data_IF_946982645908
#
_entry.id   IF_946982645908
#
_cell.length_a   1.000
_cell.length_b   1.000
_cell.length_c   1.000
_cell.angle_alpha   90.00
_cell.angle_beta   90.00
_cell.angle_gamma   90.00
#
_symmetry.space_group_name_H-M   'P 1'
#
loop_
_entity.id
_entity.type
_entity.pdbx_description
1 polymer ?
#
# COMPACT_ATOMS: atom_id res chain seq x y z
N UNK A 1 -13.77 5.69 -7.32
CA UNK A 1 -14.14 4.45 -6.48
C UNK A 1 -14.54 4.46 -5.85
N UNK A 2 -15.39 3.23 -5.47
CA UNK A 2 -16.92 2.91 -4.65
C UNK A 2 -16.11 3.34 -3.31
N UNK A 3 -16.92 3.56 -2.05
CA UNK A 3 -16.73 3.06 -0.60
C UNK A 3 -18.17 2.68 -0.34
N UNK A 4 -17.89 1.20 0.08
CA UNK A 4 -18.55 0.11 0.95
C UNK A 4 -18.79 -0.17 2.27
N UNK A 5 -19.64 0.19 3.14
CA UNK A 5 -19.99 -0.68 4.05
C UNK A 5 -20.86 -1.98 4.06
N UNK A 6 -19.90 -3.27 3.87
CA UNK A 6 -20.48 -4.22 2.93
C UNK A 6 -20.03 -5.31 4.07
N UNK A 7 -21.02 -6.17 4.75
CA UNK A 7 -20.66 -7.65 5.30
C UNK A 7 -21.55 -8.70 3.97
N UNK A 8 -20.01 -9.37 3.84
CA UNK A 8 -20.31 -10.80 3.29
C UNK A 8 -20.62 -10.39 1.37
N UNK A 9 -19.17 -11.35 0.94
CA UNK A 9 -19.04 -12.01 -0.42
C UNK A 9 -17.74 -11.23 -1.29
N UNK A 10 -16.93 -11.71 -0.77
CA UNK A 10 -15.31 -11.11 -0.48
C UNK A 10 -14.42 -11.78 -1.74
N UNK A 11 -14.91 -12.68 -1.74
CA UNK A 11 -14.16 -14.03 -2.88
C UNK A 11 -13.92 -13.65 -4.44
N UNK A 12 -15.28 -13.14 -4.62
CA UNK A 12 -15.33 -12.47 -6.51
C UNK A 12 -14.30 -11.05 -6.07
N UNK A 13 -14.53 -10.40 -5.42
CA UNK A 13 -13.70 -9.23 -5.49
C UNK A 13 -12.47 -9.16 -5.60
N UNK A 14 -11.70 -10.60 -5.30
CA UNK A 14 -9.80 -10.62 -4.80
C UNK A 14 -9.17 -11.04 -5.92
N UNK A 15 -10.12 -11.94 -6.97
CA UNK A 15 -9.62 -12.39 -7.99
C UNK A 15 -8.53 -12.02 -8.60
N UNK A 16 -9.21 -10.84 -9.34
CA UNK A 16 -8.90 -10.39 -10.50
C UNK A 16 -8.30 -8.89 -9.91
N UNK A 17 -8.15 -8.50 -8.62
CA UNK A 17 -7.72 -7.33 -8.30
C UNK A 17 -6.46 -7.50 -7.23
N UNK A 18 -6.05 -6.62 -7.18
CA UNK A 18 -4.72 -6.29 -6.74
C UNK A 18 -5.11 -5.96 -4.74
N UNK A 19 -5.24 -6.52 -3.89
CA UNK A 19 -5.77 -6.10 -2.81
C UNK A 19 -4.78 -5.55 -1.45
N UNK A 20 -5.18 -4.78 -1.01
CA UNK A 20 -4.47 -4.33 0.25
C UNK A 20 -5.79 -4.66 1.84
N UNK A 21 -5.32 -5.45 2.86
CA UNK A 21 -6.05 -5.37 4.12
C UNK A 21 -5.74 -5.29 5.61
N UNK A 22 -5.92 -4.28 5.89
CA UNK A 22 -5.81 -3.87 7.30
C UNK A 22 -6.95 -4.44 8.36
N UNK A 23 -5.34 -4.93 9.15
CA UNK A 23 -6.17 -5.62 10.53
C UNK A 23 -5.33 -4.39 11.79
N UNK A 24 -6.27 -4.72 12.94
CA UNK A 24 -5.82 -4.21 14.19
C UNK A 24 -4.61 -4.58 14.69
N UNK A 25 -4.85 -6.60 14.52
CA UNK A 25 -3.42 -6.50 15.29
C UNK A 25 -3.15 -7.70 14.24
N UNK A 26 -1.63 -8.25 14.98
CA UNK A 26 -0.62 -9.26 14.38
C UNK A 26 -1.20 -10.29 14.04
N UNK A 27 -2.00 -11.30 15.58
CA UNK A 27 -2.76 -12.18 15.35
C UNK A 27 -3.95 -12.46 14.14
N UNK A 28 -4.52 -11.48 14.19
CA UNK A 28 -5.60 -11.05 13.06
C UNK A 28 -5.56 -11.30 12.00
N UNK A 29 -3.99 -10.62 11.63
CA UNK A 29 -3.05 -10.47 10.28
C UNK A 29 -2.78 -12.27 9.73
N UNK A 30 -2.02 -12.97 10.62
CA UNK A 30 -1.88 -13.99 10.82
C UNK A 30 -2.78 -14.93 10.27
N UNK A 31 -3.46 -15.32 11.16
CA UNK A 31 -5.31 -16.13 10.56
C UNK A 31 -5.88 -15.61 9.89
N UNK A 32 -5.80 -14.24 9.31
CA UNK A 32 -6.66 -14.10 8.08
C UNK A 32 -5.30 -14.86 6.64
N UNK A 33 -4.11 -14.39 6.73
CA UNK A 33 -3.12 -15.12 5.78
C UNK A 33 -3.29 -16.55 5.71
N UNK A 34 -3.29 -17.26 6.89
CA UNK A 34 -3.38 -18.63 7.04
C UNK A 34 -4.85 -19.01 6.15
N UNK A 35 -6.07 -18.30 6.40
CA UNK A 35 -7.04 -18.23 5.85
C UNK A 35 -7.35 -18.08 4.36
N UNK A 36 -6.64 -16.97 4.10
CA UNK A 36 -6.68 -16.90 2.63
C UNK A 36 -5.79 -17.70 1.27
N UNK A 37 -4.68 -18.44 2.30
CA UNK A 37 -3.64 -19.53 1.86
C UNK A 37 -4.95 -20.97 1.60
N UNK A 38 -4.76 -20.96 2.67
CA UNK A 38 -6.33 -22.27 2.66
C UNK A 38 -7.01 -22.22 1.64
N UNK A 39 -7.61 -21.11 1.46
CA UNK A 39 -8.84 -20.55 0.10
C UNK A 39 -7.77 -20.76 -1.48
N UNK A 40 -6.14 -20.84 -1.28
CA UNK A 40 -5.69 -21.10 -2.37
C UNK A 40 -5.52 -19.53 -2.93
N UNK A 41 -5.48 -18.38 -2.02
CA UNK A 41 -5.28 -16.87 -2.60
C UNK A 41 -3.77 -17.02 -1.99
N UNK A 42 -3.27 -16.41 -3.34
CA UNK A 42 -1.84 -16.25 -3.09
C UNK A 42 -1.60 -14.55 -2.11
N UNK A 43 -0.98 -14.86 -1.38
CA UNK A 43 -1.34 -13.85 -0.16
C UNK A 43 0.17 -13.92 0.61
N UNK A 44 0.16 -12.55 1.57
CA UNK A 44 1.66 -11.86 1.95
C UNK A 44 1.17 -11.40 3.08
N UNK A 45 1.45 -11.58 4.13
CA UNK A 45 1.81 -10.83 5.49
C UNK A 45 3.04 -9.67 5.48
N UNK A 46 2.37 -8.75 5.73
CA UNK A 46 3.42 -7.63 6.20
C UNK A 46 3.26 -6.94 7.78
N UNK A 47 4.66 -6.88 8.19
CA UNK A 47 4.75 -6.62 9.97
C UNK A 47 5.83 -5.61 9.99
N UNK A 48 5.55 -5.12 10.89
CA UNK A 48 6.70 -4.04 11.69
C UNK A 48 8.44 -4.68 11.36
N UNK A 49 8.18 -5.55 12.21
CA UNK A 49 9.74 -6.79 11.88
C UNK A 49 9.84 -7.77 10.44
N UNK A 50 9.32 -6.88 9.54
CA UNK A 50 9.78 -7.37 8.11
C UNK A 50 10.40 -6.77 7.66
N UNK A 51 12.27 -7.27 7.34
CA UNK A 51 13.11 -5.95 6.74
C UNK A 51 12.93 -5.45 5.49
N UNK A 52 13.58 -4.14 5.53
CA UNK A 52 13.25 -3.41 4.58
C UNK A 52 13.09 -4.06 3.29
N UNK A 53 14.23 -4.88 2.81
CA UNK A 53 14.44 -5.61 2.08
C UNK A 53 13.17 -6.98 1.02
N UNK A 54 12.93 -7.47 2.35
CA UNK A 54 11.91 -8.57 1.91
C UNK A 54 10.40 -7.42 1.54
N UNK A 55 10.34 -6.66 2.46
CA UNK A 55 9.23 -5.62 2.22
C UNK A 55 9.00 -5.31 1.00
N UNK A 56 10.49 -4.33 0.32
CA UNK A 56 10.33 -4.13 -1.28
C UNK A 56 10.30 -5.55 -2.40
N UNK A 57 10.69 -6.33 -2.01
CA UNK A 57 10.10 -8.09 -2.39
C UNK A 57 8.26 -8.14 -2.39
N UNK A 58 7.90 -8.47 -1.23
CA UNK A 58 6.32 -8.25 -1.34
C UNK A 58 5.95 -7.05 -1.77
N UNK A 59 6.07 -6.12 -2.22
CA UNK A 59 6.02 -5.46 -3.02
C UNK A 59 5.84 -4.89 -4.16
N UNK A 60 6.78 -5.22 -4.40
CA UNK A 60 7.57 -5.91 -5.76
C UNK A 60 6.66 -7.22 -6.39
N UNK A 61 6.49 -8.35 -5.79
CA UNK A 61 5.31 -9.61 -5.98
C UNK A 61 4.03 -8.88 -6.51
N UNK A 62 3.72 -8.52 -5.09
CA UNK A 62 2.30 -7.66 -5.38
C UNK A 62 1.91 -6.65 -6.56
N UNK A 63 3.01 -6.12 -6.99
CA UNK A 63 2.75 -5.26 -8.30
C UNK A 63 3.05 -6.26 -9.62
N UNK A 64 3.90 -7.03 -9.68
CA UNK A 64 3.76 -8.12 -10.37
C UNK A 64 2.70 -9.07 -10.67
N UNK A 65 1.89 -9.42 -9.82
CA UNK A 65 1.12 -10.29 -9.83
C UNK A 65 1.54 -11.42 -9.32
N UNK A 66 2.49 -11.54 -8.11
CA UNK A 66 2.71 -13.03 -7.98
C UNK A 66 2.61 -13.44 -6.87
N UNK A 67 1.65 -12.38 -6.02
CA UNK A 67 0.71 -12.19 -5.22
C UNK A 67 -0.28 -11.27 -5.55
N UNK A 68 -1.54 -11.55 -4.57
CA UNK A 68 -2.62 -11.06 -5.20
C UNK A 68 -2.74 -10.34 -3.70
N UNK A 69 -2.85 -10.64 -2.82
CA UNK A 69 -3.28 -9.90 -1.12
C UNK A 69 -1.83 -9.54 -0.85
N UNK A 70 -1.86 -8.30 0.43
CA UNK A 70 -0.96 -8.22 1.74
C UNK A 70 -2.20 -7.81 2.47
N UNK A 71 -1.57 -8.40 3.65
CA UNK A 71 -2.28 -8.39 4.87
C UNK A 71 -1.03 -7.69 6.15
N UNK A 72 -2.15 -6.66 6.61
CA UNK A 72 -0.76 -5.87 7.56
C UNK A 72 -1.87 -5.02 8.88
N UNK A 73 -1.01 -4.62 9.40
CA UNK A 73 -1.27 -3.92 10.55
C UNK A 73 -1.42 -2.41 10.03
N UNK A 74 -0.72 -1.49 9.88
CA UNK A 74 -0.43 -0.29 9.42
C UNK A 74 0.19 -0.07 8.21
N UNK A 75 -0.37 -0.28 7.33
CA UNK A 75 0.22 -0.81 5.82
C UNK A 75 0.48 0.80 5.18
N UNK A 76 -0.15 1.75 6.42
CA UNK A 76 -0.21 3.29 5.99
C UNK A 76 1.57 4.02 6.26
N UNK A 77 2.61 3.84 6.96
CA UNK A 77 3.31 4.54 7.54
C UNK A 77 4.76 4.11 6.49
N UNK A 78 4.39 3.96 5.27
CA UNK A 78 5.70 3.50 4.13
C UNK A 78 5.47 4.24 3.32
N UNK A 79 4.82 4.87 2.82
CA UNK A 79 4.59 5.38 1.38
C UNK A 79 4.79 4.98 0.18
N UNK A 80 4.08 3.42 0.70
CA UNK A 80 3.50 2.59 -0.50
C UNK A 80 2.46 3.36 -1.55
N UNK A 81 3.10 3.24 -2.77
CA UNK A 81 2.65 3.78 -3.85
C UNK A 81 2.34 2.58 -5.45
N UNK A 82 1.24 2.60 -4.93
CA UNK A 82 0.82 1.18 -5.27
C UNK A 82 -0.14 1.59 -6.39
N UNK A 83 -0.17 1.73 -7.54
CA UNK A 83 -1.30 2.23 -8.38
C UNK A 83 -2.00 1.06 -9.19
N UNK A 84 -1.45 -0.06 -8.83
CA UNK A 84 -1.65 -1.64 -9.04
C UNK A 84 -2.79 -2.01 -8.34
N UNK A 85 -2.85 -1.27 -7.08
CA UNK A 85 -3.80 -2.12 -5.90
C UNK A 85 -5.52 -1.21 -5.84
N UNK A 86 -6.42 -2.16 -6.21
CA UNK A 86 -7.81 -1.96 -6.92
C UNK A 86 -8.81 -2.13 -5.85
N UNK A 87 -8.20 -2.84 -4.83
CA UNK A 87 -9.21 -2.74 -3.42
C UNK A 87 -8.43 -2.44 -2.23
N UNK A 88 -9.15 -2.26 -1.77
CA UNK A 88 -8.56 -1.67 0.00
C UNK A 88 -9.16 -2.21 1.21
N UNK A 89 -9.23 -3.03 1.90
CA UNK A 89 -10.03 -3.46 3.21
C UNK A 89 -9.73 -3.42 4.08
N UNK A 90 -10.54 -2.51 4.70
CA UNK A 90 -10.55 -2.15 6.79
C UNK A 90 -11.04 -3.10 7.27
N UNK A 91 -10.44 -3.61 8.34
CA UNK A 91 -10.93 -4.69 9.21
C UNK A 91 -11.39 -3.62 10.23
N UNK A 92 -12.22 -4.16 11.31
CA UNK A 92 -13.00 -3.81 12.25
C UNK A 92 -12.99 -1.71 12.04
N UNK A 93 -13.86 -1.25 11.54
CA UNK A 93 -13.41 -0.36 10.97
C UNK A 93 -13.86 0.72 11.80
N UNK A 94 -14.61 0.22 12.81
CA UNK A 94 -15.25 0.30 13.96
C UNK A 94 -14.83 0.64 15.25
N UNK A 95 -13.67 -0.39 15.40
CA UNK A 95 -13.04 -0.16 16.31
C UNK A 95 -12.21 1.07 16.98
N UNK A 96 -12.75 2.26 17.29
CA UNK A 96 -12.32 3.51 17.65
C UNK A 96 -10.89 3.36 18.33
N UNK A 97 -9.82 4.32 17.61
CA UNK A 97 -8.16 3.98 18.30
C UNK A 97 -7.58 5.26 16.94
N UNK A 98 -6.17 4.89 17.85
CA UNK A 98 -5.07 5.68 16.82
C UNK A 98 -4.89 5.21 15.09
N UNK A 99 -5.16 4.09 14.73
CA UNK A 99 -5.55 2.68 13.31
C UNK A 99 -6.75 3.59 12.85
N UNK A 100 -7.79 3.70 13.32
CA UNK A 100 -9.43 3.52 12.72
C UNK A 100 -9.98 5.20 13.11
N UNK A 101 -8.78 6.34 13.51
CA UNK A 101 -9.06 7.73 13.40
C UNK A 101 -9.19 8.04 12.30
N UNK A 102 -10.36 9.07 12.34
CA UNK A 102 -10.69 9.90 10.84
C UNK A 102 -9.37 10.03 9.76
N UNK A 103 -8.48 10.29 10.08
CA UNK A 103 -6.95 11.08 8.92
C UNK A 103 -6.54 9.44 8.69
N UNK A 104 -6.74 8.39 9.42
CA UNK A 104 -5.89 7.25 9.41
C UNK A 104 -6.44 6.49 8.33
N UNK A 105 -8.01 6.62 8.68
CA UNK A 105 -8.92 5.93 7.77
C UNK A 105 -9.32 6.52 6.18
N UNK A 106 -8.89 7.88 6.04
CA UNK A 106 -8.73 9.21 4.86
C UNK A 106 -7.43 8.59 4.28
N UNK A 107 -6.29 8.51 5.00
CA UNK A 107 -4.66 8.01 4.05
C UNK A 107 -4.94 6.68 4.05
N UNK A 108 -6.08 5.39 4.48
CA UNK A 108 -5.97 4.48 4.03
C UNK A 108 -6.67 3.95 2.75
N UNK A 109 -8.04 5.10 2.66
CA UNK A 109 -9.02 4.92 1.89
C UNK A 109 -8.48 5.57 0.19
N UNK A 110 -7.25 6.54 0.69
CA UNK A 110 -5.97 7.16 -0.35
C UNK A 110 -5.36 6.80 -1.08
N UNK A 111 -5.06 4.98 -0.45
CA UNK A 111 -4.25 4.26 -0.88
C UNK A 111 -5.11 3.58 -2.04
N UNK A 112 -6.09 3.43 -2.40
CA UNK A 112 -7.39 3.48 -3.43
C UNK A 112 -7.55 3.86 -4.50
N UNK A 113 -7.10 5.43 -4.34
CA UNK A 113 -7.42 6.79 -5.42
C UNK A 113 -6.83 6.76 -6.26
N UNK A 114 -5.85 5.97 -6.50
CA UNK A 114 -4.44 6.32 -7.07
C UNK A 114 -4.87 4.89 -8.57
N UNK A 115 -5.69 3.96 -8.55
CA UNK A 115 -6.27 3.18 -9.57
C UNK A 115 -7.99 3.98 -9.87
N UNK A 116 -8.09 4.21 -10.88
CA UNK A 116 -9.22 4.51 -11.19
C UNK A 116 -10.36 3.85 -10.97
N UNK A 117 -10.44 2.44 -11.06
CA UNK A 117 -10.99 1.52 -10.59
C UNK A 117 -11.07 1.39 -9.16
N UNK A 118 -10.72 1.99 -8.36
CA UNK A 118 -10.54 1.55 -6.81
C UNK A 118 -11.15 1.56 -6.01
N UNK A 119 -11.89 0.65 -5.22
CA UNK A 119 -12.76 0.80 -4.31
C UNK A 119 -11.88 0.15 -2.94
N UNK A 120 -12.83 0.52 -1.31
CA UNK A 120 -12.67 0.40 -0.36
C UNK A 120 -13.80 0.11 0.41
N UNK A 121 -13.78 -1.28 0.96
CA UNK A 121 -14.63 -1.85 1.49
C UNK A 121 -14.41 -1.83 3.43
N UNK A 122 -15.15 -0.90 4.14
CA UNK A 122 -15.30 -1.02 5.55
C UNK A 122 -15.76 -2.07 6.12
N UNK A 123 -15.21 -3.22 6.48
CA UNK A 123 -15.88 -3.89 7.86
C UNK A 123 -16.26 -3.19 8.97
N UNK A 124 -17.25 -3.49 9.28
CA UNK A 124 -17.77 -2.65 10.56
C UNK A 124 -19.02 -3.38 11.45
N UNK A 125 -19.73 -3.65 12.54
CA UNK A 125 -20.60 -3.65 12.70
C UNK A 125 -21.63 -2.33 13.16
N UNK A 126 -21.20 -1.38 13.20
CA UNK A 126 -21.56 0.26 12.77
C UNK A 126 -20.64 1.30 12.53
N UNK A 127 -21.39 2.38 12.33
CA UNK A 127 -20.74 3.34 11.92
C UNK A 127 -20.06 4.30 13.00
N UNK A 128 -18.99 4.31 12.90
CA UNK A 128 -18.30 5.49 13.85
C UNK A 128 -18.59 6.79 13.49
N UNK A 129 -18.21 7.75 14.49
CA UNK A 129 -17.98 9.35 14.20
C UNK A 129 -16.43 8.95 13.59
N UNK A 130 -15.62 8.88 13.22
CA UNK A 130 -14.58 9.02 12.75
C UNK A 130 -14.84 8.12 10.93
N UNK A 131 -15.64 7.43 11.19
CA UNK A 131 -15.49 6.54 9.90
C UNK A 131 -16.80 7.71 9.13
N UNK A 132 -17.98 8.28 9.64
CA UNK A 132 -18.47 9.07 8.86
C UNK A 132 -17.99 10.24 8.22
N UNK A 133 -17.21 10.91 9.49
CA UNK A 133 -16.19 12.27 8.68
C UNK A 133 -15.18 11.66 7.87
N UNK A 134 -14.71 10.62 7.59
CA UNK A 134 -13.76 10.18 7.19
C UNK A 134 -14.38 10.02 5.17
N UNK A 135 -15.53 9.29 5.48
CA UNK A 135 -16.38 8.78 4.45
C UNK A 135 -16.92 10.26 3.83
N UNK A 136 -17.30 11.23 4.53
CA UNK A 136 -18.06 12.17 4.31
C UNK A 136 -17.03 13.15 3.36
N UNK A 137 -15.45 13.51 4.10
CA UNK A 137 -14.66 13.99 3.49
C UNK A 137 -14.06 13.53 2.34
N UNK A 138 -14.05 12.51 2.48
CA UNK A 138 -13.29 12.21 1.05
C UNK A 138 -14.78 12.16 -0.29
N UNK A 139 -15.79 11.50 0.30
CA UNK A 139 -16.53 12.07 -1.06
C UNK A 139 -16.71 13.51 -1.42
N UNK A 140 -16.76 14.64 -0.29
CA UNK A 140 -16.33 16.06 -0.27
C UNK A 140 -15.04 16.37 -1.73
N UNK A 141 -13.93 15.91 -1.55
CA UNK A 141 -12.75 15.50 -2.02
C UNK A 141 -12.89 15.63 -3.73
N UNK A 142 -13.76 13.76 -3.32
CA UNK A 142 -14.05 13.56 -5.08
C UNK A 142 -15.10 14.32 -5.77
N UNK A 143 -15.98 14.81 -5.11
CA UNK A 143 -16.87 15.84 -5.71
C UNK A 143 -16.13 17.31 -6.68
N UNK A 144 -15.53 17.77 -5.67
CA UNK A 144 -14.61 18.84 -6.16
C UNK A 144 -13.72 18.28 -7.03
N UNK A 145 -12.83 16.98 -7.28
CA UNK A 145 -12.21 16.53 -8.46
C UNK A 145 -13.24 16.33 -9.58
N UNK A 146 -13.92 15.78 -9.49
CA UNK A 146 -15.07 15.13 -10.51
C UNK A 146 -15.48 16.13 -11.29
N UNK A 147 -15.89 17.39 -10.43
CA UNK A 147 -16.27 18.95 -11.26
C UNK A 147 -15.33 19.48 -11.88
N UNK A 148 -14.19 19.58 -11.54
CA UNK A 148 -12.88 20.39 -11.96
C UNK A 148 -12.24 19.16 -13.05
N UNK A 149 -12.55 17.58 -13.37
CA UNK A 149 -12.36 16.69 -14.37
C UNK A 149 -13.30 17.18 -15.26
N UNK A 150 -14.25 17.84 -15.28
CA UNK A 150 -15.84 17.84 -16.25
C UNK A 150 -15.56 18.89 -16.91
N UNK A 151 -15.08 20.14 -15.91
CA UNK A 151 -15.11 21.18 -16.79
C UNK A 151 -13.77 21.59 -17.43
N UNK A 152 -12.87 20.50 -16.91
CA UNK A 152 -11.77 20.11 -18.07
C UNK A 152 -11.46 19.27 -19.00
N UNK A 153 -12.48 18.51 -19.27
CA UNK A 153 -12.25 17.48 -20.01
C UNK A 153 -11.63 16.31 -20.04
N UNK A 154 -10.94 16.30 -18.09
CA UNK A 154 -10.11 15.40 -18.12
C UNK A 154 -10.37 14.06 -17.60
N UNK A 155 -10.35 13.36 -18.19
CA UNK A 155 -10.67 11.27 -18.46
C UNK A 155 -9.52 10.89 -17.31
N UNK A 156 -9.76 10.67 -16.41
CA UNK A 156 -8.97 10.03 -14.90
C UNK A 156 -8.37 8.77 -15.89
N UNK A 157 -7.31 8.39 -15.67
CA UNK A 157 -6.70 7.24 -16.00
C UNK A 157 -5.65 6.32 -14.96
N UNK A 158 -5.48 5.23 -14.79
CA UNK A 158 -4.61 4.64 -13.39
C UNK A 158 -3.27 4.85 -14.05
N UNK A 159 -2.60 5.48 -12.91
CA UNK A 159 -1.29 5.54 -12.49
C UNK A 159 -0.20 4.28 -13.20
N UNK A 160 -0.03 4.56 -14.45
CA UNK A 160 1.91 2.93 -14.24
C UNK A 160 2.65 3.60 -14.25
N UNK A 161 3.06 2.62 -13.51
CA UNK A 161 4.65 3.17 -13.04
C UNK A 161 5.66 2.01 -13.50
N UNK A 162 6.63 1.96 -13.58
CA UNK A 162 8.17 1.20 -13.92
C UNK A 162 7.96 0.52 -12.63
N UNK A 163 7.91 -1.08 -12.36
CA UNK A 163 8.63 -1.31 -11.46
C UNK A 163 10.33 -1.62 -11.54
N UNK A 164 10.71 -0.83 -10.75
CA UNK A 164 12.35 -1.01 -10.41
C UNK A 164 12.82 -2.07 -10.06
N UNK A 165 13.80 -3.06 -10.64
CA UNK A 165 14.39 -3.56 -10.11
C UNK A 165 15.32 -3.51 -8.96
N UNK A 166 14.92 -3.84 -7.71
CA UNK A 166 15.64 -3.55 -6.57
C UNK A 166 17.24 -3.88 -6.35
N UNK A 167 17.41 -5.23 -7.36
CA UNK A 167 18.76 -5.96 -7.59
C UNK A 167 20.03 -5.03 -8.36
N UNK A 168 19.49 -4.02 -9.42
CA UNK A 168 20.27 -3.02 -9.44
C UNK A 168 20.61 -2.15 -8.49
N UNK A 169 20.21 -1.54 -7.49
CA UNK A 169 20.02 -0.98 -6.55
C UNK A 169 21.47 -1.37 -5.65
N UNK A 170 21.48 -2.49 -5.10
CA UNK A 170 22.01 -3.27 -4.20
C UNK A 170 23.51 -3.58 -4.85
N UNK A 171 23.48 -3.98 -6.02
CA UNK A 171 24.95 -3.96 -7.48
C UNK A 171 25.52 -2.71 -7.22
N UNK A 172 24.63 -1.71 -7.12
CA UNK A 172 25.40 -0.77 -7.65
C UNK A 172 26.32 -0.13 -6.34
N UNK A 173 25.23 -0.02 -5.26
CA UNK A 173 25.80 0.00 -3.53
C UNK A 173 27.28 -1.10 -3.20
N UNK A 174 26.48 -2.34 -3.73
CA UNK A 174 27.90 -3.23 -2.95
C UNK A 174 29.07 -2.67 -3.88
N UNK A 175 28.95 -2.56 -5.48
CA UNK A 175 30.21 -2.23 -6.68
C UNK A 175 30.86 -0.73 -5.83
N UNK A 176 29.92 0.15 -5.57
CA UNK A 176 30.64 1.06 -5.05
C UNK A 176 31.20 0.88 -3.68
N UNK A 177 30.60 0.23 -2.46
CA UNK A 177 31.61 -0.10 -1.85
C UNK A 177 33.17 -0.55 -1.55
N UNK A 178 32.41 -1.96 -2.91
CA UNK A 178 33.75 -2.45 -3.17
C UNK A 178 34.67 -1.25 -3.68
N UNK A 179 34.67 -1.03 -4.75
CA UNK A 179 35.58 0.06 -5.28
C UNK A 179 36.00 0.80 -4.46
N UNK A 180 35.33 1.40 -3.30
CA UNK A 180 36.02 2.56 -2.03
C UNK A 180 36.74 1.29 -0.94
N UNK A 181 37.00 0.25 -0.84
CA UNK A 181 37.48 -0.51 -0.27
C UNK A 181 39.01 -1.13 -1.07
N UNK A 182 39.06 -0.93 -2.38
CA UNK A 182 40.30 -1.35 -3.45
C UNK A 182 41.21 0.39 -3.18
N UNK A 183 40.34 0.93 -2.96
CA UNK A 183 41.24 2.22 -3.21
C UNK A 183 42.10 2.81 -1.89
N UNK A 184 43.53 2.83 -2.80
CA UNK A 184 44.80 2.97 -1.43
C UNK A 184 44.12 4.09 -0.46
N UNK A 185 45.22 4.71 0.53
CA UNK A 185 44.98 5.44 1.20
C UNK A 185 44.99 7.08 0.71
N UNK A 186 46.14 7.37 -0.26
CA UNK A 186 46.50 8.48 -0.76
C UNK A 186 45.00 8.55 -1.88
N UNK A 187 44.73 7.63 -2.49
CA UNK A 187 43.84 7.86 -3.30
C UNK A 187 42.57 8.21 -2.62
N UNK A 188 42.12 7.80 -1.21
CA UNK A 188 41.04 8.06 -0.70
C UNK A 188 41.08 9.75 0.02
N UNK A 189 42.40 10.08 0.15
CA UNK A 189 42.35 11.43 0.63
C UNK A 189 42.58 12.30 -0.07
N UNK A 190 43.07 11.78 -1.59
CA UNK A 190 42.79 12.92 -2.85
C UNK A 190 41.19 13.00 -3.45
N UNK A 191 40.37 11.66 -3.30
CA UNK A 191 39.25 12.04 -3.56
C UNK A 191 38.40 13.01 -2.68
N UNK A 192 38.16 12.59 -1.21
CA UNK A 192 37.99 13.81 -0.17
C UNK A 192 38.43 15.20 -0.55
N UNK A 193 39.46 15.62 -0.39
CA UNK A 193 40.19 17.07 -1.23
C UNK A 193 39.33 17.77 -2.24
N UNK A 194 38.99 16.55 -3.10
CA UNK A 194 38.12 17.11 -4.63
C UNK A 194 36.32 17.53 -4.42
N UNK A 195 36.41 16.96 -3.11
CA UNK A 195 34.44 17.16 -2.34
C UNK A 195 34.67 17.65 -1.54
N UNK A 196 35.50 18.89 -1.09
CA UNK A 196 35.45 20.00 -0.29
C UNK A 196 36.28 21.05 -1.14
#
# INVERSE_FOLDING_TARGET
>A
YEIGVRLVGSEMCIRDRRVLVTTLTKKMAEDLTDFLTEQGIKVKYMHHEVDTFERMEIIKDLRLGSIDVVVGINLLREGLDLPEVSLVAILDADKEGFLRSETSLIQTIGRAARNAEGLVIMYADEVTDSMERAITETERRRAIQMAYNEEHGIVPKTIVKAIADSIEISDKAENAKRNTRRMGKLEREAAIERLT
#
